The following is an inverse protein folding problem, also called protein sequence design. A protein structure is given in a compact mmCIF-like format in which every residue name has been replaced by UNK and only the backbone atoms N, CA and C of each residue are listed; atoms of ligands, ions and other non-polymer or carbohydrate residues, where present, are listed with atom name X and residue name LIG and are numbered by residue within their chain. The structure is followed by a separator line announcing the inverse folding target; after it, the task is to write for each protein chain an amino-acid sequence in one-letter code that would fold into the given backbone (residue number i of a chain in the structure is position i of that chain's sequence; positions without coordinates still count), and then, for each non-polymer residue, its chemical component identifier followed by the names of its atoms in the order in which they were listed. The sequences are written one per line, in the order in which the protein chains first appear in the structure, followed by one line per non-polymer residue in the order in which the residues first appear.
data_IF_784238287066
#
_entry.id   IF_784238287066
#
_cell.length_a   1.000
_cell.length_b   1.000
_cell.length_c   1.000
_cell.angle_alpha   90.00
_cell.angle_beta   90.00
_cell.angle_gamma   90.00
#
_symmetry.space_group_name_H-M   'P 1'
#
loop_
_entity.id
_entity.type
_entity.pdbx_description
1 polymer ?
#
# COMPACT_ATOMS: atom_id res chain seq x y z
N UNK A 1 -13.82 -15.02 16.11
CA UNK A 1 -13.05 -14.16 15.71
C UNK A 1 -12.44 -13.61 16.09
N UNK A 2 -10.85 -13.47 15.00
CA UNK A 2 -9.71 -12.68 16.03
C UNK A 2 -10.16 -11.84 16.85
N UNK A 3 -9.51 -10.91 17.62
CA UNK A 3 -9.92 -9.78 18.24
C UNK A 3 -8.81 -8.54 17.35
N UNK A 4 -9.12 -7.77 16.82
CA UNK A 4 -8.41 -6.94 15.92
C UNK A 4 -8.59 -5.46 16.55
N UNK A 5 -8.69 -5.88 17.94
CA UNK A 5 -8.27 -4.57 18.73
C UNK A 5 -7.24 -3.45 19.11
N UNK A 6 -7.05 -2.73 19.05
CA UNK A 6 -5.45 -2.25 19.09
C UNK A 6 -4.99 -2.52 20.23
N UNK A 7 -5.68 -2.87 21.42
CA UNK A 7 -5.13 -3.45 22.48
C UNK A 7 -4.40 -5.15 22.47
N UNK A 8 -5.28 -5.50 21.66
CA UNK A 8 -4.65 -7.05 21.21
C UNK A 8 -3.70 -7.14 20.24
N UNK A 9 -3.90 -6.08 19.18
CA UNK A 9 -3.00 -6.07 18.20
C UNK A 9 -1.00 -5.64 19.04
N UNK A 10 -1.02 -4.30 19.76
CA UNK A 10 -0.31 -4.22 20.35
C UNK A 10 0.38 -4.89 20.98
N UNK A 11 -0.47 -6.14 21.45
CA UNK A 11 0.76 -7.49 22.73
C UNK A 11 1.21 -8.66 21.41
N UNK A 12 1.04 -8.27 20.12
CA UNK A 12 1.62 -9.23 19.11
C UNK A 12 3.29 -8.53 18.96
N UNK A 13 4.50 -9.73 19.09
CA UNK A 13 5.58 -9.05 18.37
C UNK A 13 6.10 -8.28 17.63
N UNK A 14 6.99 -7.02 18.28
CA UNK A 14 7.09 -6.27 16.92
C UNK A 14 8.20 -7.09 15.89
N UNK A 15 7.85 -6.83 14.83
CA UNK A 15 9.16 -7.73 13.83
C UNK A 15 9.78 -6.69 12.60
N UNK A 16 9.45 -5.50 13.30
CA UNK A 16 10.29 -4.33 12.21
C UNK A 16 10.76 -3.30 13.40
N UNK A 17 12.15 -3.53 14.48
CA UNK A 17 12.88 -2.99 15.40
C UNK A 17 12.95 -2.03 15.21
N UNK A 18 12.68 -0.88 16.12
CA UNK A 18 13.11 0.23 15.94
C UNK A 18 14.31 0.64 15.85
N UNK A 19 15.00 1.72 15.17
CA UNK A 19 16.43 1.88 14.57
C UNK A 19 16.36 1.78 12.94
N UNK A 20 15.47 1.51 12.68
CA UNK A 20 15.23 2.19 11.28
C UNK A 20 15.34 3.69 11.00
N UNK A 21 15.56 3.93 9.60
CA UNK A 21 15.71 5.24 9.83
C UNK A 21 15.44 5.74 8.81
N UNK A 22 13.29 5.46 9.17
CA UNK A 22 12.62 5.98 8.57
C UNK A 22 12.25 7.73 9.00
N UNK A 23 11.62 8.75 8.50
CA UNK A 23 11.24 9.92 8.54
C UNK A 23 9.97 9.64 9.82
N UNK A 24 9.90 10.70 10.87
CA UNK A 24 8.92 10.62 11.60
C UNK A 24 7.56 10.89 11.12
N UNK A 25 6.64 10.29 11.91
CA UNK A 25 4.92 10.40 10.77
C UNK A 25 5.07 9.76 9.60
N UNK A 26 6.29 8.56 9.27
CA UNK A 26 6.10 7.98 7.82
C UNK A 26 4.91 7.11 7.67
N UNK A 27 3.73 7.20 6.89
CA UNK A 27 3.18 6.14 6.94
C UNK A 27 3.28 4.87 6.68
N UNK A 28 4.80 4.80 5.76
CA UNK A 28 4.74 3.01 5.42
C UNK A 28 5.20 2.42 6.34
N UNK A 29 5.83 3.10 7.59
CA UNK A 29 6.63 2.49 8.61
C UNK A 29 5.71 2.09 10.08
N UNK A 30 4.79 3.07 9.59
CA UNK A 30 3.50 2.27 10.45
C UNK A 30 2.53 1.36 9.70
N UNK A 31 2.24 1.45 8.45
CA UNK A 31 2.05 0.30 7.78
C UNK A 31 2.30 -1.03 8.00
N UNK A 32 3.68 -0.77 7.81
CA UNK A 32 4.66 -1.97 7.71
C UNK A 32 4.42 -2.84 8.82
N UNK A 33 4.68 -2.51 10.41
CA UNK A 33 3.97 -2.57 11.89
C UNK A 33 2.72 -3.50 11.62
N UNK A 34 1.99 -2.72 11.29
CA UNK A 34 0.40 -3.24 11.31
C UNK A 34 0.26 -4.20 10.39
N UNK A 35 0.60 -4.74 9.56
CA UNK A 35 0.65 -5.80 8.18
C UNK A 35 1.23 -7.07 8.58
N UNK A 36 2.90 -6.65 9.37
CA UNK A 36 3.16 -7.82 10.01
C UNK A 36 2.40 -8.36 11.17
N UNK A 37 1.93 -7.67 12.09
CA UNK A 37 1.37 -7.84 13.03
C UNK A 37 -0.14 -8.87 12.57
N UNK A 38 -0.53 -8.58 10.85
CA UNK A 38 -1.21 -10.15 10.55
C UNK A 38 -0.34 -11.18 10.83
N UNK A 39 0.77 -11.43 10.82
CA UNK A 39 1.35 -13.00 11.48
C UNK A 39 0.96 -13.82 12.81
N UNK A 40 0.49 -14.92 12.81
CA UNK A 40 0.64 -16.00 13.95
C UNK A 40 1.39 -15.77 14.23
N UNK A 41 1.42 -16.70 15.78
CA UNK A 41 2.25 -16.26 17.12
C UNK A 41 2.87 -17.62 16.55
N UNK A 42 4.39 -17.86 16.31
CA UNK A 42 5.26 -19.04 15.73
C UNK A 42 5.47 -19.00 14.59
N UNK A 43 4.34 -18.64 13.62
CA UNK A 43 5.58 -18.52 12.28
C UNK A 43 6.06 -17.24 11.83
N UNK A 44 6.80 -17.67 10.55
CA UNK A 44 8.26 -16.99 10.34
C UNK A 44 8.04 -16.71 8.85
N UNK A 45 8.56 -15.39 9.11
CA UNK A 45 8.35 -14.90 7.13
C UNK A 45 9.72 -14.77 6.56
N UNK A 46 9.40 -14.51 5.29
CA UNK A 46 10.55 -14.41 4.21
C UNK A 46 10.11 -13.02 3.93
N UNK A 47 10.51 -11.87 3.78
CA UNK A 47 10.69 -10.13 3.30
C UNK A 47 11.34 -9.80 2.17
N UNK A 48 10.47 -9.94 1.13
CA UNK A 48 10.91 -9.41 -0.34
C UNK A 48 11.21 -7.96 0.10
N UNK A 49 11.62 -6.81 -0.61
CA UNK A 49 11.53 -5.15 -0.18
C UNK A 49 11.66 -4.89 -1.51
N UNK A 50 11.20 -4.22 -2.03
CA UNK A 50 11.58 -3.37 -3.50
C UNK A 50 12.25 -2.35 -2.81
N UNK A 51 13.28 -1.45 -3.77
CA UNK A 51 14.41 -0.36 -3.72
C UNK A 51 13.15 0.62 -3.51
N UNK A 52 13.57 1.44 -2.37
CA UNK A 52 12.52 2.65 -1.72
C UNK A 52 13.05 3.07 -0.62
N UNK A 53 11.96 4.02 0.24
CA UNK A 53 12.55 4.52 1.45
C UNK A 53 12.41 3.21 2.41
N UNK A 54 11.53 2.36 3.12
CA UNK A 54 11.37 1.06 3.85
C UNK A 54 13.03 0.66 3.44
N UNK A 55 13.04 0.13 1.61
CA UNK A 55 14.54 -0.39 2.28
C UNK A 55 15.42 -0.06 2.59
N UNK A 56 15.88 1.53 2.03
CA UNK A 56 17.13 2.13 2.14
C UNK A 56 17.37 2.53 3.49
N UNK A 57 16.29 2.37 4.25
CA UNK A 57 16.10 2.92 5.51
C UNK A 57 15.83 2.08 6.58
N UNK A 58 16.03 0.66 6.35
CA UNK A 58 15.88 -0.60 7.22
C UNK A 58 16.71 -1.64 7.21
N UNK A 59 17.83 -1.84 6.13
CA UNK A 59 19.01 -2.81 5.96
C UNK A 59 19.82 -2.54 6.37
N UNK A 60 20.72 -1.57 6.46
CA UNK A 60 21.76 -1.02 7.01
C UNK A 60 22.86 -1.76 6.50
N UNK A 61 23.55 -2.84 6.25
CA UNK A 61 24.17 -3.30 6.44
C UNK A 61 25.89 -3.28 7.40
N UNK A 62 25.99 -3.96 8.45
CA UNK A 62 25.54 -4.70 8.78
C UNK A 62 24.45 -5.69 9.32
N UNK A 63 23.86 -4.36 9.71
CA UNK A 63 22.57 -4.09 10.74
C UNK A 63 20.98 -4.10 9.80
N UNK A 64 20.09 -4.59 10.69
CA UNK A 64 19.05 -4.68 10.09
C UNK A 64 17.91 -4.64 10.79
N UNK A 65 17.14 -3.36 10.84
CA UNK A 65 15.75 -3.77 11.51
C UNK A 65 14.99 -4.75 11.22
N UNK A 66 14.49 -5.81 10.37
CA UNK A 66 14.14 -6.75 10.31
C UNK A 66 14.07 -7.93 11.28
N UNK A 67 13.11 -8.36 11.83
CA UNK A 67 13.37 -9.69 12.54
C UNK A 67 13.27 -11.33 11.56
N UNK A 68 12.39 -11.18 10.72
CA UNK A 68 12.37 -11.93 9.67
C UNK A 68 13.34 -11.96 8.33
N UNK A 69 13.74 -13.19 7.90
CA UNK A 69 14.33 -12.98 7.03
C UNK A 69 13.92 -12.48 5.82
N UNK A 70 15.35 -11.27 5.52
CA UNK A 70 14.71 -10.21 4.46
C UNK A 70 15.67 -10.45 3.51
N UNK A 71 14.99 -10.18 2.39
CA UNK A 71 15.66 -9.98 0.86
C UNK A 71 15.74 -8.50 0.13
N UNK A 72 16.92 -7.74 -0.41
CA UNK A 72 16.57 -6.55 -0.52
C UNK A 72 16.78 -7.13 -2.15
N UNK A 73 15.73 -6.11 -2.71
CA UNK A 73 15.70 -6.28 -3.98
C UNK A 73 15.81 -4.97 -5.34
N UNK A 74 16.32 -4.71 -6.53
CA UNK A 74 15.95 -3.75 -6.95
C UNK A 74 14.18 -3.00 -7.09
N UNK A 75 14.38 -2.09 -7.63
CA UNK A 75 12.71 -1.37 -7.74
C UNK A 75 11.61 -2.54 -8.40
N UNK A 76 12.06 -3.53 -9.63
CA UNK A 76 11.42 -3.59 -10.66
C UNK A 76 11.04 -5.27 -10.07
N UNK A 77 12.15 -5.95 -9.30
CA UNK A 77 12.09 -7.55 -9.06
C UNK A 77 11.66 -8.28 -7.91
N UNK A 78 11.11 -7.53 -6.83
CA UNK A 78 10.92 -7.95 -5.75
C UNK A 78 9.70 -9.28 -5.93
N UNK A 79 9.07 -8.67 -7.13
CA UNK A 79 7.61 -10.20 -7.37
C UNK A 79 8.08 -11.25 -7.88
N UNK A 80 9.08 -11.12 -8.31
CA UNK A 80 9.61 -12.12 -9.00
C UNK A 80 11.05 -12.65 -8.23
N UNK A 81 11.62 -12.26 -7.71
CA UNK A 81 12.46 -13.13 -6.73
C UNK A 81 11.39 -13.56 -5.89
N UNK A 82 10.32 -13.20 -4.77
CA UNK A 82 9.76 -13.94 -3.88
C UNK A 82 9.14 -15.22 -4.55
N UNK A 83 8.75 -14.63 -5.50
CA UNK A 83 7.91 -15.63 -6.26
C UNK A 83 9.29 -17.10 -6.52
N UNK A 84 10.39 -16.99 -6.55
CA UNK A 84 11.39 -17.88 -6.79
C UNK A 84 11.79 -18.58 -5.44
N UNK A 85 11.74 -17.96 -4.61
CA UNK A 85 11.88 -18.17 -3.07
C UNK A 85 10.82 -18.91 -2.53
N UNK A 86 9.48 -18.68 -2.49
CA UNK A 86 8.44 -19.47 -2.12
C UNK A 86 7.96 -20.52 -3.00
N UNK A 87 8.82 -20.89 -4.51
CA UNK A 87 9.10 -22.32 -5.55
C UNK A 87 9.86 -23.29 -4.88
N UNK A 88 11.17 -22.42 -4.12
CA UNK A 88 11.84 -23.59 -3.93
C UNK A 88 12.04 -23.91 -2.33
N UNK A 89 11.53 -22.95 -1.81
CA UNK A 89 10.61 -23.29 -0.17
C UNK A 89 9.77 -24.96 -0.26
N UNK A 90 8.84 -24.76 -1.29
CA UNK A 90 7.75 -26.02 -1.77
C UNK A 90 8.57 -26.90 -2.24
N UNK A 91 9.60 -27.22 -2.85
CA UNK A 91 10.26 -28.11 -3.71
C UNK A 91 11.28 -28.82 -2.57
N UNK A 92 11.75 -27.57 -1.59
CA UNK A 92 12.77 -28.37 -0.60
C UNK A 92 11.76 -28.88 0.55
N UNK A 93 10.32 -28.26 0.86
CA UNK A 93 9.58 -29.27 2.19
C UNK A 93 9.11 -30.21 1.14
N UNK A 94 8.74 -30.71 -0.03
CA UNK A 94 8.24 -31.46 -0.91
C UNK A 94 9.75 -32.87 -0.73
N UNK A 95 11.00 -32.55 -0.79
CA UNK A 95 12.23 -33.04 -0.51
C UNK A 95 12.31 -33.66 0.12
N UNK A 96 11.93 -33.03 2.00
CA UNK A 96 11.88 -33.43 3.03
C UNK A 96 13.27 -32.86 3.49
N UNK A 97 13.20 -31.73 2.77
CA UNK A 97 14.87 -30.81 3.66
C UNK A 97 14.57 -29.80 4.32
N UNK A 98 13.04 -29.69 4.97
CA UNK A 98 12.59 -28.66 5.82
C UNK A 98 11.79 -29.24 6.75
N UNK A 99 11.71 -28.97 7.83
CA UNK A 99 10.75 -29.42 8.96
C UNK A 99 9.59 -29.40 8.99
N UNK A 100 8.87 -30.33 8.90
CA UNK A 100 7.59 -30.82 8.40
C UNK A 100 6.02 -29.50 9.42
N UNK A 101 6.64 -29.04 10.60
CA UNK A 101 6.17 -28.28 11.31
C UNK A 101 6.51 -26.91 11.39
N UNK A 102 7.59 -26.93 10.28
CA UNK A 102 7.65 -25.06 10.07
C UNK A 102 6.73 -24.50 9.27
N UNK A 103 6.53 -23.18 9.19
CA UNK A 103 5.57 -22.72 8.09
C UNK A 103 6.21 -21.37 7.88
N UNK A 104 6.66 -21.45 6.71
CA UNK A 104 6.88 -19.87 6.38
C UNK A 104 5.81 -19.15 5.44
N UNK A 105 5.50 -17.72 5.57
CA UNK A 105 4.71 -16.48 5.03
C UNK A 105 5.52 -15.85 4.25
N UNK A 106 4.94 -15.53 2.91
CA UNK A 106 5.81 -15.06 1.81
C UNK A 106 5.42 -13.38 1.65
N UNK A 107 6.07 -12.37 1.91
CA UNK A 107 5.63 -11.05 1.95
C UNK A 107 6.46 -10.16 1.00
N UNK A 108 5.93 -9.44 0.13
CA UNK A 108 6.51 -8.47 -0.48
C UNK A 108 6.63 -7.04 -0.22
N UNK A 109 7.14 -5.99 0.21
CA UNK A 109 6.83 -4.61 0.38
C UNK A 109 7.23 -3.64 -0.95
N UNK A 110 6.49 -3.12 -1.52
CA UNK A 110 6.91 -2.39 -2.93
C UNK A 110 5.97 -0.77 -2.48
N UNK A 111 6.99 0.09 -2.85
CA UNK A 111 6.47 1.76 -2.93
C UNK A 111 5.86 1.29 -4.30
N UNK A 112 4.82 2.27 -4.33
CA UNK A 112 3.62 2.64 -5.67
C UNK A 112 4.79 2.88 -6.78
N UNK A 113 5.75 3.51 -6.94
CA UNK A 113 6.66 3.60 -8.22
C UNK A 113 7.24 2.40 -8.25
N UNK A 114 7.61 1.56 -8.18
CA UNK A 114 8.41 0.26 -8.13
C UNK A 114 6.66 -0.90 -8.16
N UNK A 115 5.87 -0.66 -7.75
CA UNK A 115 4.81 -1.78 -8.14
C UNK A 115 4.00 -0.80 -9.26
N UNK A 116 3.18 0.18 -9.05
CA UNK A 116 2.52 0.63 -10.57
C UNK A 116 3.59 1.05 -11.99
N UNK A 117 4.86 1.17 -11.83
CA UNK A 117 5.73 1.22 -13.16
C UNK A 117 6.04 -0.27 -13.11
N UNK A 118 7.61 0.37 -12.97
CA UNK A 118 8.80 -0.38 -13.31
C UNK A 118 8.77 -1.64 -12.53
N UNK A 119 8.15 -2.41 -11.88
CA UNK A 119 8.28 -3.63 -11.34
C UNK A 119 6.54 -4.33 -11.46
N UNK A 120 5.49 -3.24 -12.23
CA UNK A 120 5.02 -4.15 -12.78
C UNK A 120 4.59 -5.42 -13.65
N UNK A 121 5.19 -5.31 -14.67
CA UNK A 121 5.34 -6.93 -14.99
C UNK A 121 5.71 -8.30 -14.07
N UNK A 122 6.69 -7.76 -12.41
CA UNK A 122 7.09 -9.03 -12.23
C UNK A 122 5.65 -9.20 -11.25
N UNK A 123 5.15 -8.59 -10.70
CA UNK A 123 3.98 -7.96 -10.10
C UNK A 123 2.93 -9.18 -10.59
N UNK A 124 2.37 -8.81 -11.87
CA UNK A 124 1.71 -9.06 -12.76
C UNK A 124 1.78 -10.78 -13.25
N UNK A 125 3.33 -11.01 -13.02
CA UNK A 125 3.32 -12.58 -13.12
C UNK A 125 3.65 -13.37 -12.44
N UNK A 126 3.66 -12.72 -10.91
CA UNK A 126 3.84 -13.64 -10.02
C UNK A 126 2.08 -13.75 -9.60
N UNK A 127 1.39 -12.57 -9.45
CA UNK A 127 -0.29 -12.96 -9.68
C UNK A 127 -0.87 -13.87 -10.44
N UNK A 128 -0.15 -14.04 -11.75
CA UNK A 128 -0.69 -14.84 -12.94
C UNK A 128 -0.26 -16.06 -12.45
N UNK A 129 0.77 -16.59 -12.00
CA UNK A 129 1.35 -17.71 -11.38
C UNK A 129 0.51 -18.54 -10.37
N UNK A 130 -0.02 -17.70 -9.78
CA UNK A 130 -0.96 -18.15 -8.46
C UNK A 130 0.31 -18.30 -7.18
N UNK A 131 1.39 -17.96 -6.86
CA UNK A 131 2.45 -17.97 -6.25
C UNK A 131 1.47 -17.72 -4.47
N UNK A 132 1.84 -18.36 -3.44
CA UNK A 132 1.47 -18.48 -2.62
C UNK A 132 2.50 -17.27 -1.40
N UNK A 133 1.86 -15.90 -2.00
CA UNK A 133 2.54 -14.82 -1.52
C UNK A 133 1.28 -13.43 -0.84
N UNK A 134 1.50 -12.85 -0.35
CA UNK A 134 1.20 -11.64 -0.74
C UNK A 134 2.08 -10.60 -0.68
N UNK A 135 1.56 -9.64 -1.93
CA UNK A 135 2.44 -8.43 -2.30
C UNK A 135 1.73 -7.16 -1.40
N UNK A 136 2.31 -6.30 -0.84
CA UNK A 136 2.47 -5.41 0.04
C UNK A 136 2.48 -3.77 -0.76
N UNK A 137 1.54 -3.01 -1.48
CA UNK A 137 2.16 -1.76 -2.26
C UNK A 137 1.65 -0.69 -0.94
N UNK A 138 3.00 -0.44 0.01
CA UNK A 138 2.69 1.54 0.60
C UNK A 138 3.01 2.41 -0.34
N UNK A 139 1.87 2.87 -0.73
CA UNK A 139 1.40 3.62 -1.78
C UNK A 139 1.26 5.30 -1.08
N UNK A 140 2.33 6.00 -1.50
CA UNK A 140 2.45 7.39 -0.79
C UNK A 140 2.48 8.21 -1.93
N UNK A 141 1.96 7.51 -3.27
CA UNK A 141 1.74 8.71 -4.75
C UNK A 141 3.06 8.91 -5.41
N UNK A 142 4.59 8.99 -5.13
CA UNK A 142 5.55 9.23 -6.04
C UNK A 142 6.54 8.44 -5.82
N UNK A 143 7.10 8.55 -6.32
CA UNK A 143 9.09 8.05 -5.77
C UNK A 143 9.61 8.75 -5.34
N UNK A 144 9.03 8.54 -3.90
CA UNK A 144 9.35 9.29 -2.69
C UNK A 144 11.00 10.01 -2.27
N UNK A 145 11.37 8.55 -2.54
CA UNK A 145 13.44 8.29 -1.99
C UNK A 145 14.10 8.65 -2.62
N UNK A 146 13.60 8.82 -3.93
CA UNK A 146 14.42 8.97 -5.31
C UNK A 146 14.64 11.12 -5.59
N UNK A 147 13.60 11.75 -4.57
CA UNK A 147 13.37 13.04 -4.83
C UNK A 147 11.95 13.18 -5.59
N UNK A 148 10.63 12.77 -4.96
CA UNK A 148 9.70 12.76 -5.17
C UNK A 148 9.07 12.79 -6.66
N UNK A 149 9.59 12.02 -7.46
CA UNK A 149 9.34 12.25 -8.92
C UNK A 149 8.04 11.18 -8.90
N UNK A 150 7.06 11.64 -10.14
CA UNK A 150 5.72 11.31 -10.31
C UNK A 150 5.76 9.58 -10.61
N UNK A 151 4.99 8.98 -10.23
CA UNK A 151 4.50 7.47 -10.54
C UNK A 151 2.88 7.60 -10.97
N UNK A 152 2.57 6.36 -11.58
CA UNK A 152 0.97 6.24 -11.83
C UNK A 152 0.06 6.41 -10.89
N UNK A 153 1.03 6.26 -9.17
CA UNK A 153 -0.40 6.52 -8.26
C UNK A 153 -0.18 7.46 -8.15
N UNK A 154 0.75 9.10 -8.83
CA UNK A 154 0.46 10.25 -8.41
C UNK A 154 -0.48 10.47 -8.69
N UNK A 155 -1.83 11.33 -7.65
CA UNK A 155 -2.93 11.86 -7.94
C UNK A 155 -2.71 13.00 -9.26
N UNK A 156 -3.70 13.18 -10.16
CA UNK A 156 -3.68 14.57 -10.73
C UNK A 156 -3.70 15.66 -10.44
N UNK A 157 -2.98 16.70 -11.06
CA UNK A 157 -2.48 17.88 -10.63
C UNK A 157 -1.49 18.21 -9.16
N UNK A 158 -1.35 17.01 -8.81
CA UNK A 158 -0.29 16.65 -7.73
C UNK A 158 1.13 17.38 -8.32
N UNK A 159 1.70 18.12 -7.39
CA UNK A 159 3.03 18.61 -7.61
C UNK A 159 4.36 17.94 -6.96
N UNK A 160 5.27 17.37 -8.42
CA UNK A 160 6.32 16.46 -7.81
C UNK A 160 7.83 16.82 -8.87
N UNK A 161 8.18 16.50 -8.47
CA UNK A 161 9.78 16.98 -9.35
C UNK A 161 9.46 17.03 -10.70
N UNK A 162 9.05 15.68 -11.05
CA UNK A 162 9.07 15.74 -12.51
C UNK A 162 8.07 15.96 -13.45
N UNK A 163 6.79 16.52 -12.71
CA UNK A 163 5.68 17.20 -13.20
C UNK A 163 5.16 18.24 -12.35
N UNK A 164 5.93 19.32 -12.45
CA UNK A 164 6.21 20.19 -11.63
C UNK A 164 4.74 21.32 -11.62
N UNK A 165 4.57 22.02 -10.64
CA UNK A 165 3.65 23.50 -10.94
C UNK A 165 4.45 24.58 -10.90
N UNK A 166 4.00 25.39 -11.88
CA UNK A 166 4.29 26.77 -12.58
C UNK A 166 3.44 27.48 -13.69
N UNK A 167 4.02 28.22 -14.28
CA UNK A 167 3.20 29.20 -15.03
C UNK A 167 2.51 28.07 -16.51
N UNK A 168 2.92 27.12 -16.41
CA UNK A 168 2.58 26.61 -17.70
C UNK A 168 2.53 24.69 -17.61
N UNK A 169 2.42 24.65 -15.89
CA UNK A 169 1.80 23.37 -15.70
C UNK A 169 0.88 23.50 -14.43
N UNK A 170 0.27 22.72 -14.27
CA UNK A 170 -0.53 22.53 -12.91
C UNK A 170 -0.36 21.23 -12.26
N UNK A 171 0.92 20.40 -12.62
CA UNK A 171 1.47 19.43 -11.76
C UNK A 171 1.21 18.17 -13.15
N UNK A 172 0.53 17.10 -12.05
CA UNK A 172 0.19 15.83 -13.31
C UNK A 172 -1.06 15.92 -13.98
N UNK A 173 -1.07 15.75 -14.76
CA UNK A 173 -2.19 16.15 -15.66
C UNK A 173 -3.31 14.76 -16.13
N UNK A 174 -3.14 13.45 -15.66
CA UNK A 174 -3.39 12.10 -15.99
C UNK A 174 -3.88 11.66 -14.46
N UNK A 175 -5.21 11.12 -14.59
CA UNK A 175 -5.29 10.28 -13.22
C UNK A 175 -4.50 9.24 -12.75
N UNK A 176 -4.49 8.97 -11.50
CA UNK A 176 -4.05 7.69 -10.84
C UNK A 176 -4.42 6.11 -11.43
N UNK A 177 -3.75 5.17 -12.02
CA UNK A 177 -3.77 3.83 -12.18
C UNK A 177 -4.66 3.46 -10.96
N UNK A 178 -5.41 2.53 -11.02
CA UNK A 178 -6.25 2.33 -10.73
C UNK A 178 -5.85 0.30 -10.41
N UNK A 179 -4.42 0.12 -9.53
CA UNK A 179 -3.96 -0.81 -9.45
C UNK A 179 -4.67 -1.95 -8.43
N UNK A 180 -5.53 -1.55 -7.52
CA UNK A 180 -6.41 -2.73 -7.04
C UNK A 180 -7.26 -3.18 -8.17
N UNK A 181 -7.88 -2.70 -8.83
CA UNK A 181 -8.80 -3.20 -10.23
C UNK A 181 -8.09 -4.10 -10.83
N UNK A 182 -6.85 -3.23 -11.22
CA UNK A 182 -5.90 -4.43 -12.05
C UNK A 182 -5.46 -5.49 -11.84
N UNK A 183 -5.21 -5.79 -10.46
CA UNK A 183 -5.25 -7.01 -9.70
C UNK A 183 -6.11 -7.67 -9.59
N UNK A 184 -7.13 -7.41 -9.64
CA UNK A 184 -8.67 -8.16 -9.17
C UNK A 184 -8.54 -8.94 -10.36
N UNK A 185 -8.44 -8.01 -11.55
CA UNK A 185 -8.47 -8.68 -13.20
C UNK A 185 -7.79 -10.00 -13.29
N UNK A 186 -6.83 -10.41 -12.11
CA UNK A 186 -6.08 -11.68 -12.45
C UNK A 186 -6.74 -12.66 -11.73
N UNK A 187 -7.78 -12.58 -11.23
CA UNK A 187 -8.70 -13.53 -10.72
C UNK A 187 -8.05 -13.94 -9.42
N UNK A 188 -7.15 -13.40 -8.73
CA UNK A 188 -6.03 -13.44 -7.23
C UNK A 188 -7.38 -14.17 -6.32
N UNK A 189 -7.05 -14.66 -5.27
CA UNK A 189 -7.91 -15.17 -4.09
C UNK A 189 -8.49 -13.92 -3.59
N UNK A 190 -7.44 -12.97 -2.91
CA UNK A 190 -7.93 -12.24 -2.69
C UNK A 190 -6.55 -10.77 -3.07
N UNK A 191 -7.62 -9.25 -2.80
CA UNK A 191 -7.16 -8.37 -3.04
C UNK A 191 -7.73 -7.00 -2.23
N UNK A 192 -7.36 -6.16 -1.59
CA UNK A 192 -8.08 -5.38 -0.95
C UNK A 192 -6.91 -3.86 -0.61
N UNK A 193 -7.63 -2.91 -0.61
CA UNK A 193 -7.34 -1.35 -0.55
C UNK A 193 -7.84 -0.69 1.18
N UNK A 194 -6.68 -0.56 1.76
CA UNK A 194 -6.83 -0.03 3.06
C UNK A 194 -5.96 1.07 3.33
N UNK A 195 -6.28 1.73 4.73
CA UNK A 195 -5.30 2.78 4.83
C UNK A 195 -5.12 2.94 6.63
N UNK A 196 -4.53 3.36 7.24
CA UNK A 196 -4.31 4.03 8.61
C UNK A 196 -4.94 4.78 9.09
N UNK A 197 -6.12 4.08 9.86
CA UNK A 197 -6.95 4.86 10.60
C UNK A 197 -6.95 4.20 11.99
N UNK A 198 -7.49 5.56 12.92
CA UNK A 198 -6.97 5.40 14.28
C UNK A 198 -7.25 4.18 14.81
N UNK A 199 -7.97 3.50 14.75
CA UNK A 199 -8.35 1.49 15.45
C UNK A 199 -7.51 0.56 14.65
N UNK A 200 -6.75 0.76 13.59
CA UNK A 200 -6.28 0.46 12.90
C UNK A 200 -7.01 -1.29 12.26
N UNK A 201 -8.52 -1.66 12.69
CA UNK A 201 -8.51 -2.73 12.47
C UNK A 201 -9.00 -3.13 10.69
N UNK A 202 -9.23 -2.54 10.38
CA UNK A 202 -9.10 -2.55 8.55
C UNK A 202 -7.94 -2.83 8.26
N UNK A 203 -7.06 -2.78 8.75
CA UNK A 203 -5.92 -2.80 8.07
C UNK A 203 -5.09 -4.32 8.65
N UNK A 204 -5.16 -4.43 9.84
CA UNK A 204 -5.02 -5.82 10.52
C UNK A 204 -5.84 -6.86 9.99
N UNK A 205 -7.31 -6.53 9.65
CA UNK A 205 -8.17 -7.72 9.35
C UNK A 205 -7.53 -7.80 7.85
N UNK A 206 -7.14 -6.79 6.66
CA UNK A 206 -7.03 -7.18 6.04
C UNK A 206 -5.37 -7.89 5.62
N UNK A 207 -4.87 -7.88 6.78
CA UNK A 207 -3.65 -8.05 6.55
C UNK A 207 -3.36 -9.54 6.75
N UNK A 208 -4.09 -9.87 7.91
CA UNK A 208 -3.72 -10.89 8.13
C UNK A 208 -4.84 -12.37 6.97
N UNK A 209 -5.96 -11.68 6.73
CA UNK A 209 -6.78 -12.49 5.56
C UNK A 209 -5.76 -12.49 4.51
N UNK A 210 -4.88 -11.23 4.03
CA UNK A 210 -3.91 -11.55 3.44
C UNK A 210 -2.63 -12.78 3.18
N UNK A 211 -2.20 -12.41 4.36
CA UNK A 211 -1.18 -13.88 5.05
C UNK A 211 -1.44 -15.15 5.01
N UNK A 212 -3.14 -15.29 5.02
CA UNK A 212 -3.49 -16.25 5.21
C UNK A 212 -4.37 -16.78 4.35
N UNK A 213 -4.70 -16.58 3.40
CA UNK A 213 -5.51 -16.74 2.15
C UNK A 213 -4.39 -17.97 1.32
N UNK A 214 -4.84 -18.78 0.72
CA UNK A 214 -3.86 -19.68 -0.07
C UNK A 214 -3.97 -18.96 -1.15
N UNK A 215 -2.37 -19.22 -2.30
CA UNK A 215 -2.10 -18.15 -3.26
C UNK A 215 -2.00 -17.02 -3.43
N UNK A 216 -2.08 -16.25 -4.53
CA UNK A 216 -1.65 -15.02 -4.61
C UNK A 216 -2.51 -13.99 -3.68
N UNK A 217 -2.01 -12.97 -2.95
CA UNK A 217 -2.79 -11.76 -2.43
C UNK A 217 -2.00 -10.71 -3.02
N UNK A 218 -2.78 -9.39 -2.40
CA UNK A 218 -2.73 -8.57 -2.77
C UNK A 218 -3.00 -7.26 -2.06
N UNK A 219 -2.14 -6.37 -1.26
CA UNK A 219 -2.78 -5.23 -0.47
C UNK A 219 -2.08 -4.01 -1.09
N UNK A 220 -3.26 -3.00 -1.15
CA UNK A 220 -2.74 -1.99 -1.81
C UNK A 220 -3.26 -0.57 -0.48
N UNK A 221 -2.24 -0.10 0.13
CA UNK A 221 -2.29 0.43 0.91
C UNK A 221 -1.47 2.31 1.07
N UNK A 222 -2.76 3.19 1.47
CA UNK A 222 -2.28 4.23 1.61
C UNK A 222 -1.58 4.47 2.44
N UNK A 223 -0.14 5.59 2.09
CA UNK A 223 1.13 5.59 3.64
C UNK A 223 1.36 6.83 3.17
N UNK A 224 0.58 7.97 3.44
CA UNK A 224 0.57 9.74 3.26
C UNK A 224 2.61 9.86 3.74
N UNK A 225 3.29 10.63 2.82
CA UNK A 225 4.48 11.06 3.18
C UNK A 225 4.36 12.14 3.51
N UNK A 226 5.13 12.84 4.84
CA UNK A 226 4.72 14.15 5.46
C UNK A 226 5.72 15.39 4.56
N UNK A 227 6.63 14.38 3.94
CA UNK A 227 7.71 15.09 3.25
C UNK A 227 7.38 15.67 1.64
N UNK A 228 6.86 14.35 1.34
CA UNK A 228 6.14 14.64 -0.69
C UNK A 228 5.10 15.14 -0.21
N UNK A 229 4.27 14.86 0.48
CA UNK A 229 2.41 15.28 0.13
C UNK A 229 2.88 16.99 1.41
N UNK A 230 4.17 17.38 2.21
CA UNK A 230 4.30 18.71 2.52
C UNK A 230 2.98 18.80 3.71
N UNK A 231 2.86 18.41 4.31
CA UNK A 231 2.07 18.18 5.63
C UNK A 231 3.04 17.82 7.12
N UNK A 232 2.08 18.25 8.26
CA UNK A 232 2.66 18.41 9.54
C UNK A 232 2.55 16.76 9.73
N UNK A 233 3.71 15.94 10.18
CA UNK A 233 3.86 14.33 10.50
C UNK A 233 2.68 14.08 11.89
N UNK A 234 2.30 14.57 12.87
CA UNK A 234 1.59 14.57 13.46
C UNK A 234 -0.36 14.21 12.92
N UNK A 235 -0.18 14.66 11.80
CA UNK A 235 -1.74 15.06 11.20
C UNK A 235 -2.05 13.55 10.31
N UNK A 236 -1.50 12.61 10.20
CA UNK A 236 -0.72 11.41 9.54
C UNK A 236 -2.76 10.99 9.33
N UNK A 237 -3.19 10.49 10.60
CA UNK A 237 -4.26 9.97 10.73
C UNK A 237 -5.25 10.82 10.38
N UNK A 238 -5.56 11.95 10.53
CA UNK A 238 -6.59 12.73 10.15
C UNK A 238 -6.40 12.95 8.67
N UNK A 239 -4.88 13.04 7.79
CA UNK A 239 -4.95 12.47 6.20
C UNK A 239 -6.03 11.50 6.00
N UNK A 240 -5.33 10.51 6.59
CA UNK A 240 -5.93 9.19 5.86
C UNK A 240 -7.24 8.55 6.30
N UNK A 241 -7.76 9.62 7.18
CA UNK A 241 -9.78 9.86 7.15
C UNK A 241 -10.08 10.26 6.52
N UNK A 242 -9.96 11.53 6.29
CA UNK A 242 -10.04 12.51 5.18
C UNK A 242 -10.15 12.02 3.69
N UNK A 243 -8.91 10.99 3.77
CA UNK A 243 -9.03 10.34 2.20
C UNK A 243 -10.28 9.34 2.20
N UNK A 244 -10.45 8.91 3.15
CA UNK A 244 -11.86 7.62 3.07
C UNK A 244 -12.87 8.52 3.39
N UNK A 245 -13.32 9.63 4.06
CA UNK A 245 -14.80 10.25 4.27
C UNK A 245 -14.65 10.91 2.54
N UNK A 246 -13.69 11.40 2.06
CA UNK A 246 -13.84 11.97 0.75
C UNK A 246 -13.99 10.84 -0.30
N UNK A 247 -14.03 9.62 0.12
CA UNK A 247 -14.03 8.74 -1.02
C UNK A 247 -12.98 8.63 -1.98
N UNK A 248 -12.10 9.05 -1.45
CA UNK A 248 -10.93 9.70 -2.93
C UNK A 248 -9.46 8.34 -2.63
N UNK A 249 -10.24 7.71 -1.19
CA UNK A 249 -9.34 6.21 -0.83
C UNK A 249 -10.22 5.53 -0.19
N UNK A 250 -11.21 4.63 -0.81
CA UNK A 250 -12.52 3.86 -0.50
C UNK A 250 -11.72 2.41 0.19
N UNK A 251 -12.48 2.16 1.44
CA UNK A 251 -11.77 0.54 2.34
C UNK A 251 -12.77 -0.49 0.93
N UNK A 252 -11.68 -1.17 0.73
CA UNK A 252 -12.79 -3.00 0.19
C UNK A 252 -11.75 -3.48 0.13
N UNK A 253 -12.62 -4.83 -0.60
CA UNK A 253 -11.72 -6.21 -0.65
C UNK A 253 -12.29 -6.92 -1.84
N UNK A 254 -11.66 -7.50 -2.52
CA UNK A 254 -12.17 -8.64 -3.38
C UNK A 254 -11.46 -9.85 -2.95
N UNK A 255 -12.73 -10.71 -2.64
CA UNK A 255 -12.38 -12.25 -1.75
C UNK A 255 -12.86 -13.11 -2.85
N UNK A 256 -11.92 -13.90 -3.70
CA UNK A 256 -12.85 -14.98 -4.82
C UNK A 256 -13.11 -13.96 -5.82
N UNK A 257 -13.23 -12.70 -6.47
CA UNK A 257 -13.57 -12.20 -7.27
C UNK A 257 -14.98 -11.50 -6.63
N UNK A 258 -15.58 -11.76 -5.07
CA UNK A 258 -16.59 -10.54 -4.73
C UNK A 258 -16.23 -9.52 -3.86
N UNK A 259 -16.57 -8.56 -4.44
CA UNK A 259 -16.30 -6.97 -4.30
C UNK A 259 -17.52 -6.88 -3.33
N UNK A 260 -16.33 -6.46 -1.95
CA UNK A 260 -17.08 -6.31 -0.73
C UNK A 260 -16.38 -4.87 -0.15
N UNK A 261 -17.82 -3.85 0.12
CA UNK A 261 -17.19 -2.39 0.94
C UNK A 261 -16.80 -2.71 2.14
N UNK A 262 -15.75 -2.30 2.70
CA UNK A 262 -15.34 -2.43 3.96
C UNK A 262 -16.22 -1.45 4.78
N UNK A 263 -15.96 -0.19 4.36
CA UNK A 263 -16.26 0.98 4.69
C UNK A 263 -17.21 1.92 4.03
N UNK A 264 -18.42 2.77 4.57
CA UNK A 264 -19.31 3.26 3.87
C UNK A 264 -19.20 4.32 4.57
N UNK A 265 -18.73 6.15 3.77
CA UNK A 265 -18.92 6.76 4.54
C UNK A 265 -20.49 7.50 5.12
N UNK A 266 -21.11 7.95 6.05
CA UNK A 266 -22.17 8.74 6.82
C UNK A 266 -22.46 9.75 5.94
N UNK A 267 -21.92 10.32 5.92
CA UNK A 267 -21.98 11.53 4.86
C UNK A 267 -20.44 12.12 4.02
N UNK A 268 -20.42 11.93 2.82
CA UNK A 268 -19.51 12.12 1.89
C UNK A 268 -18.68 13.29 1.94
N UNK A 269 -17.84 13.54 2.56
CA UNK A 269 -16.75 15.27 2.44
C UNK A 269 -16.22 15.35 0.92
N UNK A 270 -16.54 16.58 0.48
CA UNK A 270 -15.94 17.25 -0.58
C UNK A 270 -14.57 16.64 -0.33
N UNK A 271 -13.99 16.71 -1.63
CA UNK A 271 -12.11 16.17 -1.87
C UNK A 271 -11.32 17.33 -1.67
N UNK A 272 -12.50 18.54 -1.39
CA UNK A 272 -11.40 20.26 -1.06
C UNK A 272 -11.05 19.64 0.56
N UNK A 273 -11.38 19.35 0.87
CA UNK A 273 -11.19 18.64 2.68
C UNK A 273 -9.47 18.41 2.66
N UNK A 274 -9.64 17.14 1.89
CA UNK A 274 -8.68 16.16 1.32
C UNK A 274 -7.10 17.27 1.27
N UNK A 275 -7.66 17.78 -0.17
CA UNK A 275 -6.66 18.40 -1.10
C UNK A 275 -5.66 19.60 -0.13
N UNK A 276 -6.85 20.47 0.45
CA UNK A 276 -6.22 21.88 1.62
C UNK A 276 -5.10 21.03 2.46
N UNK A 277 -5.13 20.09 2.85
CA UNK A 277 -3.99 19.49 4.21
C UNK A 277 -2.82 19.45 3.64
N UNK A 278 -2.76 19.35 1.97
CA UNK A 278 -1.48 19.08 1.45
C UNK A 278 -0.96 19.92 1.21
N UNK A 279 0.68 20.29 0.91
CA UNK A 279 1.08 21.35 0.24
C UNK A 279 1.34 20.92 -1.39
N UNK A 280 1.54 19.81 -2.05
CA UNK A 280 1.40 19.49 -2.86
C UNK A 280 0.28 19.61 -4.12
N UNK A 281 -0.32 20.12 -3.40
CA UNK A 281 -2.04 20.84 -3.91
C UNK A 281 -2.41 22.25 -3.44
N UNK A 282 -1.16 23.23 -2.64
CA UNK A 282 -1.26 24.34 -2.78
C UNK A 282 -2.12 25.03 -3.69
N UNK A 283 -1.40 25.05 -5.04
CA UNK A 283 -2.14 25.90 -5.92
C UNK A 283 -3.31 25.48 -6.94
N UNK A 284 -4.39 24.50 -6.36
CA UNK A 284 -5.64 24.02 -6.47
C UNK A 284 -6.20 25.40 -5.81
N UNK A 285 -5.64 25.96 -4.88
CA UNK A 285 -6.68 27.27 -4.04
C UNK A 285 -6.09 28.13 -4.39
N UNK A 286 -5.23 28.84 -5.58
CA UNK A 286 -5.24 30.19 -6.00
C UNK A 286 -6.45 30.43 -7.12
N UNK A 287 -7.25 31.86 -6.82
CA UNK A 287 -8.15 32.63 -7.71
C UNK A 287 -7.68 32.18 -9.27
N UNK A 288 -8.82 31.44 -9.74
CA UNK A 288 -8.65 30.69 -10.87
C UNK A 288 -8.77 29.40 -11.62
N UNK A 289 -8.08 28.53 -10.38
CA UNK A 289 -8.21 26.94 -10.40
C UNK A 289 -9.56 26.50 -10.25
N UNK A 290 -10.35 26.86 -9.65
CA UNK A 290 -11.86 26.23 -8.98
C UNK A 290 -12.20 24.72 -9.98
N UNK A 291 -12.21 25.36 -11.14
CA UNK A 291 -12.23 24.35 -11.97
C UNK A 291 -11.38 22.90 -12.07
N UNK A 292 -9.79 23.25 -11.52
CA UNK A 292 -9.26 21.95 -11.30
C UNK A 292 -9.71 21.10 -9.62
N UNK A 293 -9.92 21.73 -9.02
CA UNK A 293 -10.75 21.41 -7.96
C UNK A 293 -11.77 20.37 -8.55
N UNK A 294 -13.41 21.05 -9.19
CA UNK A 294 -14.77 20.51 -9.60
C UNK A 294 -14.34 19.29 -10.42
N UNK A 295 -12.84 19.33 -11.58
CA UNK A 295 -12.30 17.97 -12.23
C UNK A 295 -11.99 17.01 -11.34
N UNK A 296 -11.00 17.23 -10.69
CA UNK A 296 -10.69 16.29 -9.25
C UNK A 296 -11.80 15.52 -8.72
N UNK A 297 -12.71 16.79 -8.18
CA UNK A 297 -14.03 15.93 -7.59
C UNK A 297 -14.94 15.02 -8.32
N UNK A 298 -15.12 14.96 -9.64
CA UNK A 298 -15.34 14.13 -10.62
C UNK A 298 -14.92 12.93 -10.98
N UNK A 299 -13.65 13.21 -11.11
CA UNK A 299 -13.07 11.92 -11.13
C UNK A 299 -13.63 11.03 -9.96
N UNK A 300 -13.07 11.25 -8.30
CA UNK A 300 -13.32 10.48 -7.18
C UNK A 300 -14.71 10.25 -7.30
N UNK A 301 -15.76 11.11 -7.58
CA UNK A 301 -17.21 10.52 -7.97
C UNK A 301 -17.63 9.52 -9.03
N UNK A 302 -16.66 9.90 -10.17
CA UNK A 302 -16.89 8.30 -11.11
C UNK A 302 -16.37 7.51 -10.14
N UNK A 303 -15.26 7.23 -9.95
CA UNK A 303 -14.38 6.27 -9.16
C UNK A 303 -15.36 5.40 -8.20
N UNK A 304 -15.77 6.30 -6.81
CA UNK A 304 -16.77 6.24 -6.09
C UNK A 304 -18.11 4.90 -6.58
N UNK A 305 -18.85 5.85 -7.77
CA UNK A 305 -19.69 5.15 -8.17
C UNK A 305 -19.38 3.50 -9.01
N UNK A 306 -18.40 3.74 -9.26
CA UNK A 306 -17.96 2.37 -10.01
C UNK A 306 -17.32 1.05 -9.14
N UNK A 307 -17.00 1.89 -7.83
CA UNK A 307 -16.85 0.57 -6.90
C UNK A 307 -18.24 0.71 -6.16
N UNK A 308 -19.15 1.07 -6.20
CA UNK A 308 -20.45 0.99 -5.50
C UNK A 308 -21.13 -0.18 -6.80
N UNK A 309 -21.21 0.11 -7.45
CA UNK A 309 -21.88 -0.98 -8.83
C UNK A 309 -21.10 -1.80 -8.61
N UNK A 310 -19.97 -2.37 -8.46
CA UNK A 310 -19.13 -3.58 -8.68
C UNK A 310 -19.23 -4.52 -7.45
N UNK A 311 -19.96 -3.45 -6.01
CA UNK A 311 -20.08 -4.45 -4.94
C UNK A 311 -21.28 -4.53 -4.63
N UNK A 312 -22.33 -4.38 -5.41
CA UNK A 312 -23.46 -4.15 -5.80
C UNK A 312 -23.88 -5.81 -6.28
N UNK A 313 -22.92 -6.31 -6.93
CA UNK A 313 -23.01 -7.53 -7.98
C UNK A 313 -22.63 -8.74 -7.34
#
# INVERSE_FOLDING_TARGET
MSDYSLKTMMNKPERLAPGHRMCAGCGATIAVRAVLRGLHEGDRAVIGNATGCLEVSSFMYPYTAWEDSYIHNAFENAGATLSGVETAYKALKKRGKLPKDETFKFITFGGDGGTYDIGFQSLSGAMERGHDMVYVCYDNGAYMNTGIQRSSATPMYADTTTTPVGTQSNGKMQNRKDLASIIADHDVPYVAQTTLLQDFKDIHRKAEKAIYTEGASFLNVMTPCPRGWRYDASEIMKICKLAVETCYWPLFEVDHGKWILSYEPKKKLPIEDFLREQGRFKHLFKKGNEDLIAQFQAEVDRRWEDLQYKCAR
#
